data_IF_516222872082
#
_entry.id   IF_516222872082
#
_cell.length_a   1.000
_cell.length_b   1.000
_cell.length_c   1.000
_cell.angle_alpha   90.00
_cell.angle_beta   90.00
_cell.angle_gamma   90.00
#
_symmetry.space_group_name_H-M   'P 1'
#
loop_
_entity.id
_entity.type
_entity.pdbx_description
1 polymer ?
#
# COMPACT_ATOMS: atom_id res chain seq x y z
N UNK A 1 -20.87 -7.68 -2.57
CA UNK A 1 -18.85 -7.67 -2.25
C UNK A 1 -18.64 -6.24 -1.92
N UNK A 2 -18.82 -5.92 -0.66
CA UNK A 2 -18.57 -4.52 -0.05
C UNK A 2 -17.42 -4.29 -0.58
N UNK A 3 -17.07 -3.01 -0.99
CA UNK A 3 -16.02 -2.30 -1.24
C UNK A 3 -14.74 -2.36 -0.19
N UNK A 4 -13.79 -2.91 0.27
CA UNK A 4 -12.99 -2.71 1.04
C UNK A 4 -12.20 -1.78 1.51
N UNK A 5 -12.65 -0.74 1.92
CA UNK A 5 -11.94 0.80 2.03
C UNK A 5 -10.46 0.50 2.99
N UNK A 6 -9.66 -0.52 2.88
CA UNK A 6 -7.97 -0.36 3.49
C UNK A 6 -7.60 0.49 2.91
N UNK A 7 -6.91 1.72 3.19
CA UNK A 7 -5.81 2.63 3.26
C UNK A 7 -4.38 2.21 2.49
N UNK A 8 -4.21 1.75 1.00
CA UNK A 8 -3.24 1.49 0.96
C UNK A 8 -3.32 -0.16 -0.06
N UNK A 9 -4.87 -0.37 0.53
CA UNK A 9 -5.15 -1.49 -0.84
C UNK A 9 -5.46 -0.92 -1.96
N UNK A 10 -5.23 -1.69 -3.34
CA UNK A 10 -5.24 -0.76 -4.16
C UNK A 10 -7.23 -1.18 -4.31
N UNK A 11 -7.43 -0.04 -5.00
CA UNK A 11 -8.41 0.21 -4.57
C UNK A 11 -9.40 -0.38 -5.78
N UNK A 12 -8.95 -1.35 -6.61
CA UNK A 12 -9.72 -2.01 -7.60
C UNK A 12 -10.15 -3.37 -7.46
N UNK A 13 -11.42 -3.37 -8.11
CA UNK A 13 -11.65 -5.11 -7.90
C UNK A 13 -10.96 -5.70 -8.21
N UNK A 14 -10.85 -6.37 -7.46
CA UNK A 14 -9.91 -7.62 -7.88
C UNK A 14 -10.84 -8.84 -8.15
N UNK A 15 -11.02 -9.30 -9.49
CA UNK A 15 -11.41 -10.20 -9.94
C UNK A 15 -10.86 -11.58 -9.70
N UNK A 16 -10.70 -11.96 -8.35
CA UNK A 16 -9.38 -12.97 -7.58
C UNK A 16 -10.48 -14.04 -7.33
N UNK A 17 -9.96 -15.40 -7.82
CA UNK A 17 -10.38 -16.71 -7.16
C UNK A 17 -10.59 -16.83 -5.99
N UNK A 18 -11.46 -17.01 -4.95
CA UNK A 18 -11.88 -16.93 -3.18
C UNK A 18 -11.70 -18.42 -3.15
N UNK A 19 -10.75 -18.53 -2.20
CA UNK A 19 -10.09 -20.45 -1.67
C UNK A 19 -10.76 -20.49 -0.21
N UNK A 20 -11.37 -20.90 0.43
CA UNK A 20 -11.25 -21.51 2.28
C UNK A 20 -10.52 -22.91 2.46
N UNK A 21 -9.63 -23.19 3.22
CA UNK A 21 -9.23 -24.45 3.52
C UNK A 21 -10.05 -24.37 5.23
N UNK A 22 -10.98 -25.36 4.81
CA UNK A 22 -11.59 -25.95 5.91
C UNK A 22 -10.86 -26.65 7.18
N UNK A 23 -9.66 -26.86 7.03
CA UNK A 23 -9.12 -27.55 8.07
C UNK A 23 -8.31 -26.47 8.94
N UNK A 24 -7.78 -25.15 8.56
CA UNK A 24 -7.18 -24.47 8.88
C UNK A 24 -8.48 -22.91 9.20
N UNK A 25 -9.38 -22.94 8.61
CA UNK A 25 -10.30 -21.69 8.35
C UNK A 25 -9.94 -20.45 7.92
N UNK A 26 -8.31 -20.82 6.78
CA UNK A 26 -8.18 -19.48 6.49
C UNK A 26 -8.73 -19.37 4.69
N UNK A 27 -8.91 -17.88 4.78
CA UNK A 27 -9.15 -17.57 3.56
C UNK A 27 -8.30 -16.85 2.69
N UNK A 28 -8.29 -17.53 1.31
CA UNK A 28 -7.26 -16.96 0.44
C UNK A 28 -7.64 -15.85 -0.92
N UNK A 29 -7.11 -15.32 -1.53
CA UNK A 29 -7.70 -14.59 -2.60
C UNK A 29 -6.73 -14.77 -3.57
N UNK A 30 -6.84 -15.75 -4.74
CA UNK A 30 -5.86 -16.72 -6.02
C UNK A 30 -6.18 -15.89 -7.17
N UNK A 31 -5.08 -15.08 -7.66
CA UNK A 31 -5.01 -14.07 -8.35
C UNK A 31 -6.10 -12.84 -9.01
N UNK A 32 -6.27 -12.55 -9.67
CA UNK A 32 -7.09 -11.30 -9.81
C UNK A 32 -6.40 -10.36 -11.31
N UNK A 33 -7.52 -9.18 -11.71
CA UNK A 33 -6.94 -8.41 -12.52
C UNK A 33 -7.45 -7.05 -11.79
N UNK A 34 -7.03 -5.63 -12.23
CA UNK A 34 -7.55 -4.67 -11.58
C UNK A 34 -8.48 -3.99 -12.65
N UNK A 35 -9.72 -3.68 -12.40
CA UNK A 35 -10.61 -2.82 -12.47
C UNK A 35 -10.37 -2.03 -13.09
N UNK A 36 -9.97 -1.12 -14.07
CA UNK A 36 -10.01 0.28 -14.58
C UNK A 36 -10.56 1.40 -15.18
N UNK A 37 -11.72 0.75 -14.75
CA UNK A 37 -12.79 2.15 -14.90
C UNK A 37 -13.08 2.85 -13.61
N UNK A 38 -12.03 2.64 -12.74
CA UNK A 38 -12.35 3.38 -11.51
C UNK A 38 -10.69 4.24 -11.29
N UNK A 39 -10.28 4.02 -12.18
CA UNK A 39 -8.86 5.04 -12.47
C UNK A 39 -8.50 5.86 -13.65
N UNK A 40 -8.42 6.95 -12.98
CA UNK A 40 -8.46 7.83 -14.11
C UNK A 40 -7.06 8.26 -15.21
N UNK A 41 -6.65 7.22 -15.20
CA UNK A 41 -5.28 7.23 -16.51
C UNK A 41 -5.72 6.11 -17.36
N UNK A 42 -6.24 6.72 -18.63
CA UNK A 42 -6.17 5.24 -19.76
C UNK A 42 -4.67 4.57 -20.22
N UNK A 43 -3.90 4.15 -19.01
CA UNK A 43 -3.42 3.29 -19.03
C UNK A 43 -3.96 1.62 -19.08
N UNK A 44 -3.83 1.30 -20.42
CA UNK A 44 -4.81 0.19 -20.44
C UNK A 44 -4.41 -1.40 -20.21
N UNK A 45 -3.46 -1.15 -19.10
CA UNK A 45 -2.64 -1.96 -18.17
C UNK A 45 -3.43 -2.65 -16.84
N UNK A 46 -4.41 -3.83 -17.59
CA UNK A 46 -5.15 -4.51 -16.45
C UNK A 46 -3.71 -5.24 -15.87
N UNK A 47 -2.95 -5.07 -14.62
CA UNK A 47 -2.41 -5.68 -14.03
C UNK A 47 -2.95 -6.85 -13.36
N UNK A 48 -2.30 -8.07 -14.26
CA UNK A 48 -2.70 -9.37 -13.25
C UNK A 48 -2.22 -9.18 -11.89
N UNK A 49 -3.06 -9.79 -11.23
CA UNK A 49 -2.09 -9.96 -10.08
C UNK A 49 -1.89 -11.67 -9.71
N UNK A 50 -0.63 -11.94 -9.89
CA UNK A 50 -0.31 -13.85 -9.87
C UNK A 50 -0.19 -13.83 -8.39
N UNK A 51 -0.36 -13.44 -7.02
CA UNK A 51 0.21 -13.46 -6.00
C UNK A 51 -1.11 -14.56 -5.25
N UNK A 52 -0.70 -15.18 -4.16
CA UNK A 52 -1.83 -15.59 -2.98
C UNK A 52 -1.87 -14.53 -2.22
N UNK A 53 -2.84 -13.93 -1.82
CA UNK A 53 -3.14 -13.21 -0.29
C UNK A 53 -4.36 -13.64 0.76
N UNK A 54 -4.01 -13.86 1.32
CA UNK A 54 -4.60 -14.00 2.56
C UNK A 54 -5.81 -12.95 3.20
N UNK A 55 -6.66 -13.55 3.51
CA UNK A 55 -7.85 -11.98 4.63
C UNK A 55 -7.22 -12.72 6.35
N UNK A 56 -6.63 -11.95 6.91
CA UNK A 56 -6.50 -11.77 8.38
C UNK A 56 -6.98 -10.92 8.86
N UNK A 57 -7.77 -11.16 9.97
CA UNK A 57 -8.81 -10.00 10.65
C UNK A 57 -8.42 -9.45 11.96
N UNK A 58 -8.55 -8.49 12.27
CA UNK A 58 -8.01 -8.14 13.85
C UNK A 58 -9.06 -8.60 14.76
N UNK A 59 -9.10 -9.56 15.11
CA UNK A 59 -9.75 -10.30 15.98
C UNK A 59 -9.36 -11.77 16.88
N UNK A 60 -9.24 -12.43 17.60
CA UNK A 60 -9.10 -13.75 18.37
C UNK A 60 -9.30 -14.34 17.16
N UNK A 61 -8.01 -15.24 17.19
CA UNK A 61 -8.20 -16.60 15.78
C UNK A 61 -8.58 -15.85 14.29
N UNK A 62 -8.43 -14.30 14.27
CA UNK A 62 -8.53 -13.65 12.68
C UNK A 62 -6.58 -13.39 11.90
N UNK A 63 -5.77 -14.61 12.67
CA UNK A 63 -4.23 -14.59 12.31
C UNK A 63 -3.80 -13.53 11.49
N UNK A 64 -4.45 -12.15 12.53
CA UNK A 64 -3.24 -10.94 12.21
C UNK A 64 -2.13 -10.73 13.29
N UNK A 65 -1.03 -10.47 12.55
CA UNK A 65 0.22 -9.92 13.52
C UNK A 65 -0.08 -8.83 13.71
N UNK A 66 0.19 -8.08 14.41
CA UNK A 66 -0.15 -6.35 15.00
C UNK A 66 0.99 -5.87 14.03
N UNK A 67 0.53 -5.63 12.92
CA UNK A 67 1.52 -4.72 11.77
C UNK A 67 1.03 -2.97 12.45
N UNK A 68 2.45 -2.40 12.83
CA UNK A 68 2.37 -0.86 12.94
C UNK A 68 1.44 -0.17 11.25
N UNK A 69 0.26 -0.02 11.96
CA UNK A 69 -0.59 0.22 11.01
C UNK A 69 -0.20 1.62 10.35
N UNK A 70 -0.01 2.88 11.45
CA UNK A 70 1.05 3.89 11.15
C UNK A 70 2.23 4.17 10.02
N UNK A 71 2.92 3.03 10.63
CA UNK A 71 3.77 2.59 9.58
C UNK A 71 3.28 2.55 8.11
N UNK A 72 2.72 1.44 8.00
CA UNK A 72 1.90 0.97 6.26
C UNK A 72 0.83 1.94 6.12
N UNK A 73 0.25 3.05 6.72
CA UNK A 73 -0.30 4.02 6.64
C UNK A 73 0.65 5.00 5.98
N UNK A 74 1.84 5.63 6.31
CA UNK A 74 2.99 6.22 5.72
C UNK A 74 3.73 5.66 4.56
N UNK A 75 3.75 4.47 4.52
CA UNK A 75 4.34 4.09 3.21
C UNK A 75 4.22 3.03 2.61
N UNK A 76 2.15 2.98 2.47
CA UNK A 76 1.77 1.70 1.91
C UNK A 76 2.03 2.25 0.33
N UNK A 77 1.87 1.56 -0.55
CA UNK A 77 1.90 1.80 -2.22
C UNK A 77 0.90 1.89 -2.45
N UNK A 78 0.19 2.71 -2.69
CA UNK A 78 -1.18 2.37 -3.27
C UNK A 78 -1.50 2.10 -5.01
N UNK A 79 -0.99 1.03 -5.00
CA UNK A 79 -1.04 0.56 -6.55
C UNK A 79 -0.05 0.81 -7.16
N UNK A 80 0.00 1.84 -8.08
CA UNK A 80 1.22 2.27 -8.81
C UNK A 80 1.34 3.66 -8.54
N UNK A 81 0.70 4.30 -7.19
CA UNK A 81 0.23 5.29 -6.80
C UNK A 81 1.44 5.43 -5.60
N UNK A 82 2.31 6.33 -5.16
CA UNK A 82 2.85 6.70 -3.83
C UNK A 82 2.24 7.52 -3.13
N UNK A 83 2.57 7.11 -1.54
CA UNK A 83 1.74 8.11 -0.91
C UNK A 83 3.03 9.10 -0.13
N UNK A 84 2.54 10.54 0.12
CA UNK A 84 2.87 11.00 1.09
C UNK A 84 3.19 10.78 2.15
N UNK A 85 4.59 10.77 2.68
CA UNK A 85 4.88 10.24 4.00
C UNK A 85 4.11 10.83 4.64
N UNK A 86 4.34 12.88 4.72
CA UNK A 86 3.93 13.74 5.32
C UNK A 86 2.45 13.80 5.65
N UNK A 87 1.77 13.76 4.29
CA UNK A 87 0.65 14.51 4.07
C UNK A 87 -0.81 13.43 3.61
N UNK A 88 0.13 12.01 2.97
CA UNK A 88 -0.98 11.06 3.13
C UNK A 88 -1.50 10.58 1.68
N UNK A 89 -0.99 12.19 0.87
CA UNK A 89 -1.92 12.08 -0.16
C UNK A 89 -1.09 11.46 -1.16
N UNK A 90 -1.90 10.78 -2.35
CA UNK A 90 -1.43 9.77 -3.17
C UNK A 90 -0.87 10.70 -4.68
N UNK A 91 0.31 10.33 -4.88
CA UNK A 91 0.66 10.80 -6.58
C UNK A 91 1.33 9.96 -7.19
N UNK A 92 1.45 10.26 -8.47
CA UNK A 92 2.57 9.44 -9.74
C UNK A 92 3.87 9.51 -8.83
N UNK A 93 4.24 8.18 -8.73
CA UNK A 93 5.90 7.71 -8.66
C UNK A 93 7.01 8.65 -9.26
N UNK A 94 6.45 9.14 -10.23
CA UNK A 94 7.58 10.04 -10.80
C UNK A 94 7.57 11.91 -10.72
N UNK A 95 6.11 12.01 -10.30
CA UNK A 95 6.00 13.19 -9.49
C UNK A 95 6.24 13.61 -8.03
N UNK A 96 6.39 12.30 -7.15
CA UNK A 96 6.72 12.62 -5.61
C UNK A 96 8.13 12.31 -5.74
N UNK A 97 9.39 13.42 -4.79
CA UNK A 97 10.12 13.11 -4.14
C UNK A 97 10.58 11.84 -3.70
N UNK A 98 10.91 10.97 -3.99
CA UNK A 98 11.62 9.90 -3.02
C UNK A 98 12.88 10.70 -1.86
N UNK A 99 13.09 10.02 -0.66
CA UNK A 99 14.13 9.83 -0.07
C UNK A 99 15.53 9.21 -0.49
N UNK A 100 16.25 10.34 -0.86
CA UNK A 100 17.88 9.82 -0.65
C UNK A 100 18.73 9.33 -0.25
N UNK A 101 18.23 9.05 1.39
CA UNK A 101 19.09 8.57 2.15
C UNK A 101 18.54 7.19 2.49
N UNK A 102 19.73 6.38 3.77
CA UNK A 102 19.79 4.98 3.47
C UNK A 102 18.39 3.91 3.44
N UNK A 103 17.33 4.77 3.54
CA UNK A 103 15.87 4.03 3.54
C UNK A 103 15.35 3.77 2.47
N UNK A 104 16.34 4.18 1.33
CA UNK A 104 16.62 3.57 -0.52
C UNK A 104 14.99 3.94 -1.52
N UNK A 105 14.73 4.82 -0.49
CA UNK A 105 13.83 5.86 -1.43
C UNK A 105 12.60 5.13 -1.06
N UNK A 106 11.94 4.51 -0.02
CA UNK A 106 10.48 4.01 0.46
C UNK A 106 10.08 5.26 1.03
N UNK A 107 10.66 6.22 1.94
CA UNK A 107 9.46 7.42 1.82
C UNK A 107 9.60 8.22 0.91
N UNK A 108 8.32 8.82 0.28
CA UNK A 108 8.16 10.12 -0.97
C UNK A 108 7.34 11.16 -0.18
N UNK A 109 7.52 11.99 -0.53
CA UNK A 109 7.24 13.22 -0.88
C UNK A 109 6.38 13.91 -1.97
N UNK A 110 5.08 14.89 -1.61
CA UNK A 110 4.51 15.05 -2.89
C UNK A 110 5.30 16.31 -3.10
N UNK A 111 5.91 17.51 -2.57
CA UNK A 111 7.27 18.23 -2.49
C UNK A 111 7.70 18.52 -1.75
N UNK A 112 8.49 20.34 -1.79
CA UNK A 112 9.72 20.47 -0.58
C UNK A 112 9.23 20.59 0.88
N UNK A 113 7.84 21.24 0.61
CA UNK A 113 7.03 21.63 1.87
C UNK A 113 6.85 20.20 2.89
N UNK A 114 6.10 19.10 2.21
CA UNK A 114 5.93 18.43 2.88
C UNK A 114 7.13 17.22 3.36
N UNK A 115 7.81 17.31 2.34
CA UNK A 115 9.89 16.78 2.80
C UNK A 115 10.18 17.91 4.21
N UNK A 116 10.09 18.82 4.09
CA UNK A 116 10.51 19.70 5.34
C UNK A 116 9.75 18.96 6.65
N UNK A 117 8.74 19.32 6.45
CA UNK A 117 7.46 19.07 7.97
C UNK A 117 7.83 17.51 8.02
N UNK A 118 7.87 16.42 7.16
CA UNK A 118 7.60 14.95 7.60
C UNK A 118 9.46 14.40 7.66
N UNK A 119 10.64 14.93 7.40
CA UNK A 119 11.93 14.74 7.50
C UNK A 119 12.10 14.56 8.94
N UNK A 120 12.08 15.19 9.68
CA UNK A 120 12.45 14.80 11.23
C UNK A 120 11.83 13.40 11.60
N UNK A 121 10.33 13.40 11.53
CA UNK A 121 9.63 12.00 11.78
C UNK A 121 9.84 11.25 10.99
N UNK A 122 10.30 11.05 9.79
CA UNK A 122 11.06 10.19 8.82
C UNK A 122 12.70 9.81 9.56
N UNK A 123 13.31 10.83 9.64
CA UNK A 123 14.33 10.33 10.10
C UNK A 123 14.31 9.39 11.48
N UNK A 124 13.55 9.82 12.08
CA UNK A 124 13.68 8.95 14.06
C UNK A 124 13.04 8.02 13.71
N UNK A 125 11.73 7.71 12.91
CA UNK A 125 10.98 5.99 12.96
C UNK A 125 11.36 5.39 11.46
N UNK A 126 12.37 6.01 10.91
CA UNK A 126 13.15 5.42 9.78
C UNK A 126 14.62 4.69 10.26
N UNK A 127 15.03 5.70 10.73
CA UNK A 127 16.50 6.00 10.94
C UNK A 127 17.41 5.72 10.23
N UNK A 128 16.91 6.99 9.32
CA UNK A 128 17.44 7.40 8.03
C UNK A 128 18.28 8.36 8.26
N UNK A 129 19.95 8.31 7.52
CA UNK A 129 20.96 8.72 7.57
C UNK A 129 21.02 9.52 6.01
N UNK A 130 21.42 10.23 5.80
CA UNK A 130 22.31 11.29 3.90
C UNK A 130 23.13 9.98 3.70
N UNK A 131 22.36 9.47 2.35
CA UNK A 131 23.93 8.50 1.79
C UNK A 131 25.04 9.58 1.38
#
# INVERSE_FOLDING_TARGET
WKHVFTRGFPTYRALGKKFSDLGTAKVFLFRGYTDNEIVPFRIGVTSAFNGIWQLRLDMEGGFWDVVDLEEDLKTAKAGPWQRCFNCGASGDTKKMKKCQGTYQGKASFCDMQCQKEGWSEHKMRHECRRA
#
